data_IF_031681734733
#
_entry.id   IF_031681734733
#
_cell.length_a   1.000
_cell.length_b   1.000
_cell.length_c   1.000
_cell.angle_alpha   90.00
_cell.angle_beta   90.00
_cell.angle_gamma   90.00
#
_symmetry.space_group_name_H-M   'P 1'
#
loop_
_entity.id
_entity.type
_entity.pdbx_description
1 polymer ?
#
# COMPACT_ATOMS: atom_id res chain seq x y z
N UNK A 1 3.99 7.20 26.78
CA UNK A 1 3.53 7.69 25.20
C UNK A 1 3.53 8.81 24.58
N UNK A 2 3.67 8.86 23.18
CA UNK A 2 3.52 10.30 22.03
C UNK A 2 2.82 10.57 21.10
N UNK A 3 1.72 10.98 21.22
CA UNK A 3 1.31 11.18 19.76
C UNK A 3 2.29 11.98 18.64
N UNK A 4 2.02 11.54 17.92
CA UNK A 4 2.67 12.03 16.35
C UNK A 4 2.61 13.22 15.84
N UNK A 5 3.25 14.09 16.10
CA UNK A 5 2.67 15.63 15.83
C UNK A 5 3.66 15.57 13.96
N UNK A 6 4.36 15.13 13.09
CA UNK A 6 5.03 15.19 11.77
C UNK A 6 3.47 14.65 10.58
N UNK A 7 3.55 15.47 9.75
CA UNK A 7 2.21 15.18 8.63
C UNK A 7 2.77 14.26 7.92
N UNK A 8 1.72 13.15 7.41
CA UNK A 8 1.92 11.99 6.90
C UNK A 8 2.76 12.67 5.30
N UNK A 9 2.25 13.76 4.62
CA UNK A 9 2.25 14.09 3.23
C UNK A 9 3.86 15.04 3.40
N UNK A 10 4.46 15.15 4.78
CA UNK A 10 5.78 15.13 4.78
C UNK A 10 6.43 14.17 4.77
N UNK A 11 6.39 13.11 5.54
CA UNK A 11 6.80 11.32 5.53
C UNK A 11 7.37 11.18 4.03
N UNK A 12 5.75 11.34 3.05
CA UNK A 12 5.50 10.98 1.89
C UNK A 12 6.70 11.64 1.26
N UNK A 13 6.82 12.47 0.94
CA UNK A 13 7.28 13.76 -0.01
C UNK A 13 9.18 13.18 0.19
N UNK A 14 9.29 12.87 1.35
CA UNK A 14 10.91 12.47 1.77
C UNK A 14 11.75 11.33 2.10
N UNK A 15 10.36 10.65 2.21
CA UNK A 15 10.98 9.06 1.60
C UNK A 15 11.17 8.62 -0.08
N UNK A 16 9.67 9.64 -0.29
CA UNK A 16 10.02 9.24 -1.98
C UNK A 16 10.88 10.00 -2.40
N UNK A 17 11.80 11.01 -2.14
CA UNK A 17 12.99 11.94 -2.73
C UNK A 17 14.00 10.49 -2.83
N UNK A 18 14.43 10.16 -1.58
CA UNK A 18 15.38 8.96 -1.14
C UNK A 18 15.09 7.93 -2.04
N UNK A 19 13.59 7.49 -2.43
CA UNK A 19 13.50 6.19 -3.48
C UNK A 19 14.11 6.78 -4.57
N UNK A 20 14.37 7.98 -5.31
CA UNK A 20 13.99 8.16 -6.60
C UNK A 20 15.30 8.11 -6.41
N UNK A 21 16.37 8.91 -5.78
CA UNK A 21 17.77 9.02 -5.42
C UNK A 21 18.33 7.94 -5.71
N UNK A 22 17.84 6.63 -4.72
CA UNK A 22 18.47 5.64 -4.45
C UNK A 22 18.45 4.33 -5.94
N UNK A 23 16.88 4.15 -6.50
CA UNK A 23 17.15 3.95 -7.92
C UNK A 23 18.16 4.38 -8.86
N UNK A 24 17.82 5.76 -9.23
CA UNK A 24 19.08 6.36 -10.05
C UNK A 24 20.67 6.47 -9.58
N UNK A 25 20.69 6.01 -8.26
CA UNK A 25 22.19 5.72 -7.50
C UNK A 25 22.40 4.13 -8.18
N UNK A 26 21.09 3.02 -8.25
CA UNK A 26 21.03 2.24 -8.99
C UNK A 26 21.01 1.92 -10.00
N UNK A 27 21.02 2.65 -10.87
CA UNK A 27 21.33 2.79 -12.53
C UNK A 27 19.72 2.85 -13.21
N UNK A 28 18.32 2.61 -12.02
CA UNK A 28 17.17 2.44 -12.58
C UNK A 28 16.90 3.74 -12.83
N UNK A 29 17.13 4.17 -14.31
CA UNK A 29 16.72 5.41 -15.09
C UNK A 29 16.18 5.27 -16.38
N UNK A 30 15.28 6.45 -16.61
CA UNK A 30 14.78 7.18 -15.81
C UNK A 30 13.68 6.56 -14.66
N UNK A 31 13.79 7.38 -13.65
CA UNK A 31 12.95 6.89 -12.41
C UNK A 31 12.33 8.16 -12.08
N UNK A 32 10.66 8.09 -11.39
CA UNK A 32 10.27 9.19 -11.23
C UNK A 32 8.90 9.27 -10.31
N UNK A 33 8.20 9.75 -9.91
CA UNK A 33 7.02 9.71 -9.01
C UNK A 33 6.11 10.12 -10.21
N UNK A 34 4.88 9.28 -9.93
CA UNK A 34 3.79 10.26 -10.08
C UNK A 34 3.04 10.00 -8.98
N UNK A 35 2.16 11.44 -8.21
CA UNK A 35 1.89 11.90 -6.78
C UNK A 35 0.28 11.86 -7.62
N UNK A 36 -0.84 11.49 -6.25
CA UNK A 36 -2.04 11.81 -6.74
C UNK A 36 -2.54 12.98 -6.20
N UNK A 37 -3.79 13.07 -6.98
CA UNK A 37 -4.54 14.55 -5.80
C UNK A 37 -5.49 13.85 -5.40
N UNK A 38 -5.61 14.49 -3.92
CA UNK A 38 -6.98 14.53 -2.95
C UNK A 38 -7.94 13.52 -3.51
N UNK A 39 -8.78 14.14 -4.83
CA UNK A 39 -9.94 13.37 -5.47
C UNK A 39 -9.44 11.73 -6.32
N UNK A 40 -8.42 11.78 -7.02
CA UNK A 40 -7.81 10.59 -7.67
C UNK A 40 -7.35 9.41 -5.95
N UNK A 41 -7.06 9.76 -4.98
CA UNK A 41 -6.21 9.07 -3.90
C UNK A 41 -7.76 8.54 -3.34
N UNK A 42 -8.82 9.68 -3.59
CA UNK A 42 -10.20 9.07 -3.31
C UNK A 42 -10.68 7.89 -3.92
N UNK A 43 -10.25 8.13 -5.08
CA UNK A 43 -11.16 6.95 -6.17
C UNK A 43 -9.84 5.88 -6.11
N UNK A 44 -8.63 5.69 -5.99
CA UNK A 44 -7.14 4.51 -6.40
C UNK A 44 -7.09 4.06 -5.49
N UNK A 45 -7.53 5.33 -3.89
CA UNK A 45 -6.99 4.25 -2.53
C UNK A 45 -5.26 4.25 -2.40
N UNK A 46 -4.23 4.96 -3.23
CA UNK A 46 -2.78 5.12 -3.53
C UNK A 46 -2.38 6.78 -3.25
N UNK A 47 -1.34 6.90 -2.84
CA UNK A 47 -0.97 8.61 -2.60
C UNK A 47 -0.26 8.74 -3.77
N UNK A 48 0.91 7.27 -4.09
CA UNK A 48 2.25 7.88 -5.32
C UNK A 48 2.34 6.17 -5.89
N UNK A 49 2.81 6.23 -7.14
CA UNK A 49 3.58 5.13 -8.14
C UNK A 49 4.83 5.55 -8.24
N UNK A 50 5.71 4.97 -8.11
CA UNK A 50 7.14 4.93 -8.87
C UNK A 50 7.08 4.20 -10.52
N UNK A 51 7.45 4.96 -11.23
CA UNK A 51 7.09 4.62 -12.92
C UNK A 51 8.93 4.89 -13.25
N UNK A 52 9.25 3.93 -14.31
CA UNK A 52 10.11 4.09 -15.45
C UNK A 52 9.69 3.90 -16.77
N UNK A 53 10.33 4.64 -17.54
CA UNK A 53 9.66 4.76 -19.30
C UNK A 53 10.27 3.44 -19.90
N UNK A 54 9.32 2.88 -20.94
CA UNK A 54 8.32 3.67 -21.41
C UNK A 54 7.11 3.91 -20.72
N UNK A 55 6.50 3.00 -20.11
CA UNK A 55 5.67 2.95 -19.22
C UNK A 55 4.92 1.91 -18.04
N UNK A 56 6.28 1.50 -17.34
CA UNK A 56 6.78 0.72 -16.20
C UNK A 56 5.94 1.42 -15.27
N UNK A 57 5.41 0.80 -14.26
CA UNK A 57 5.22 0.96 -13.14
C UNK A 57 5.74 0.07 -12.40
N UNK A 58 6.68 0.41 -11.17
CA UNK A 58 7.64 -0.26 -10.59
C UNK A 58 7.20 -0.61 -9.16
N UNK A 59 6.33 0.42 -8.57
CA UNK A 59 5.89 0.26 -6.80
C UNK A 59 4.43 0.87 -6.99
N UNK A 60 3.53 0.30 -6.37
CA UNK A 60 2.36 1.79 -5.74
C UNK A 60 2.48 1.42 -4.44
N UNK A 61 2.48 2.89 -3.48
CA UNK A 61 3.05 2.95 -2.39
C UNK A 61 1.78 3.51 -1.99
N UNK A 62 1.42 3.10 -0.49
CA UNK A 62 0.10 4.14 0.17
C UNK A 62 0.86 4.27 1.53
N UNK A 63 1.35 5.50 2.17
CA UNK A 63 1.81 6.11 2.74
C UNK A 63 0.93 6.05 4.11
N UNK A 64 1.23 5.54 5.15
CA UNK A 64 0.68 5.89 6.71
C UNK A 64 2.01 6.69 7.51
N UNK A 65 1.43 7.54 8.33
CA UNK A 65 1.78 7.67 9.40
C UNK A 65 2.17 7.08 10.63
N UNK A 66 3.16 7.27 11.52
CA UNK A 66 2.62 6.76 12.52
C UNK A 66 1.63 7.74 13.36
N UNK A 67 0.59 6.82 14.11
CA UNK A 67 -0.42 7.68 15.16
C UNK A 67 0.26 8.07 16.42
N UNK A 68 1.23 7.07 16.81
CA UNK A 68 2.13 7.52 18.18
C UNK A 68 2.99 6.67 18.53
N UNK A 69 4.34 7.22 18.87
CA UNK A 69 5.26 6.22 19.74
C UNK A 69 5.46 6.20 20.76
N UNK A 70 6.06 5.14 21.48
CA UNK A 70 5.69 4.19 23.12
C UNK A 70 7.21 3.32 23.25
N UNK A 71 7.44 3.67 24.39
CA UNK A 71 8.29 2.83 24.29
C UNK A 71 8.45 1.68 25.77
N UNK A 72 7.78 0.93 25.18
CA UNK A 72 7.56 -0.09 26.59
C UNK A 72 8.92 -0.86 26.64
N UNK A 73 9.52 -1.37 27.92
CA UNK A 73 10.48 -1.59 28.28
C UNK A 73 11.36 -1.39 28.08
N UNK A 74 11.66 -0.45 27.26
CA UNK A 74 12.77 0.46 26.51
C UNK A 74 12.92 0.51 25.10
N UNK A 75 12.21 -0.36 24.32
CA UNK A 75 12.14 -0.83 22.89
C UNK A 75 11.16 0.05 22.51
N UNK A 76 11.85 0.98 21.13
CA UNK A 76 10.84 1.67 20.80
C UNK A 76 10.25 1.34 19.97
N UNK A 77 9.04 1.04 19.93
CA UNK A 77 7.91 1.20 19.25
C UNK A 77 6.83 2.52 18.82
N UNK A 78 6.52 2.14 17.55
CA UNK A 78 5.71 2.64 16.74
C UNK A 78 4.07 1.95 16.26
N UNK A 79 2.88 2.58 16.53
CA UNK A 79 1.46 2.51 16.02
C UNK A 79 1.36 3.56 14.79
N UNK A 80 0.77 2.44 13.69
CA UNK A 80 0.08 3.00 12.74
C UNK A 80 -1.39 2.68 11.95
N UNK A 81 -2.14 3.61 11.75
CA UNK A 81 -3.92 3.06 11.25
C UNK A 81 -3.65 2.66 9.68
N UNK A 82 -4.04 1.39 8.93
CA UNK A 82 -4.33 1.11 8.01
C UNK A 82 -5.92 1.17 7.53
N UNK A 83 -6.12 1.21 6.70
CA UNK A 83 -7.99 0.85 6.51
C UNK A 83 -8.50 1.93 7.19
N UNK A 84 -8.16 3.55 7.35
CA UNK A 84 -8.71 4.28 7.86
C UNK A 84 -9.20 5.49 6.96
N UNK A 85 -9.85 4.91 6.25
CA UNK A 85 -10.65 5.90 5.40
C UNK A 85 -11.89 6.13 5.32
N UNK A 86 -12.39 7.45 5.02
CA UNK A 86 -13.93 7.76 4.72
C UNK A 86 -15.08 6.31 5.13
N UNK A 87 -14.72 5.24 4.39
CA UNK A 87 -15.88 4.28 3.84
C UNK A 87 -14.94 2.76 4.10
N UNK A 88 -13.70 3.19 4.97
CA UNK A 88 -13.05 1.63 5.52
C UNK A 88 -12.73 0.89 4.13
N UNK A 89 -12.45 1.36 3.10
CA UNK A 89 -12.17 0.38 1.93
C UNK A 89 -11.39 0.43 1.38
N UNK A 90 -10.05 0.91 1.65
CA UNK A 90 -9.53 1.45 1.07
C UNK A 90 -8.02 0.61 0.70
N UNK A 91 -7.80 -0.65 1.75
CA UNK A 91 -7.54 -1.75 2.07
C UNK A 91 -7.83 -2.55 1.03
N UNK A 92 -9.03 -3.28 0.67
CA UNK A 92 -9.84 -3.42 0.12
C UNK A 92 -9.72 -3.57 -1.12
N UNK A 93 -9.67 -2.54 -1.86
CA UNK A 93 -9.43 -2.00 -3.03
C UNK A 93 -7.91 -1.85 -3.20
N UNK A 94 -6.96 -1.96 -2.60
CA UNK A 94 -5.79 -2.02 -2.90
C UNK A 94 -5.16 -3.73 -3.33
N UNK A 95 -5.97 -4.30 -2.21
CA UNK A 95 -5.86 -5.74 -2.45
C UNK A 95 -6.76 -5.89 -3.84
N UNK A 96 -7.47 -5.96 -4.30
CA UNK A 96 -7.95 -6.35 -5.19
C UNK A 96 -7.22 -6.19 -6.74
N UNK A 97 -6.76 -5.15 -6.39
CA UNK A 97 -5.67 -4.14 -7.57
C UNK A 97 -4.25 -5.52 -7.36
N UNK A 98 -3.95 -5.58 -6.10
CA UNK A 98 -3.02 -6.31 -5.72
C UNK A 98 -3.02 -7.56 -6.54
N UNK A 99 -4.22 -8.49 -6.30
CA UNK A 99 -4.72 -9.61 -6.72
C UNK A 99 -4.67 -10.15 -8.79
N UNK A 100 -5.56 -8.85 -8.96
CA UNK A 100 -5.53 -8.46 -10.15
C UNK A 100 -4.23 -8.81 -10.81
N UNK A 101 -2.85 -7.98 -10.13
CA UNK A 101 -1.73 -8.57 -10.91
C UNK A 101 -0.99 -9.27 -10.63
N UNK A 102 -1.62 -10.06 -9.96
CA UNK A 102 -1.15 -11.63 -9.12
C UNK A 102 -1.46 -12.71 -10.59
N UNK A 103 -2.90 -12.23 -10.42
CA UNK A 103 -3.44 -13.56 -11.72
C UNK A 103 -3.02 -13.06 -13.25
N UNK A 104 -2.09 -12.00 -13.59
CA UNK A 104 -1.21 -11.93 -14.37
C UNK A 104 0.15 -12.46 -14.27
N UNK A 105 0.35 -12.96 -13.26
CA UNK A 105 1.20 -13.83 -12.93
C UNK A 105 2.48 -12.91 -12.52
N UNK A 106 2.25 -11.24 -11.84
CA UNK A 106 3.24 -10.26 -11.97
C UNK A 106 3.47 -10.72 -10.47
N UNK A 107 4.43 -10.18 -9.78
CA UNK A 107 4.66 -9.98 -8.77
C UNK A 107 4.35 -8.94 -7.20
N UNK A 108 3.45 -8.92 -6.31
CA UNK A 108 3.19 -7.68 -5.52
C UNK A 108 4.11 -6.38 -5.74
N UNK A 109 3.41 -5.26 -6.42
CA UNK A 109 4.49 -4.39 -6.05
C UNK A 109 3.60 -3.44 -5.44
N UNK A 110 2.40 -3.28 -4.96
CA UNK A 110 1.39 -2.55 -4.05
C UNK A 110 1.93 -2.85 -2.35
N UNK A 111 2.57 -1.19 -2.23
CA UNK A 111 3.15 -1.36 -0.13
C UNK A 111 2.12 -0.39 0.24
N UNK A 112 1.98 -0.95 1.70
CA UNK A 112 1.76 0.23 2.51
C UNK A 112 3.38 1.01 3.16
N UNK A 113 3.33 2.00 2.70
CA UNK A 113 4.49 2.60 3.19
C UNK A 113 4.45 3.40 5.02
N UNK A 114 5.63 2.66 5.81
CA UNK A 114 5.41 2.46 6.82
C UNK A 114 7.01 3.55 7.60
N UNK A 115 7.19 4.52 7.29
CA UNK A 115 8.34 5.62 8.41
C UNK A 115 7.95 5.82 9.25
N UNK A 116 9.20 5.08 10.12
CA UNK A 116 9.57 5.25 11.41
C UNK A 116 9.60 6.78 12.27
N UNK A 117 9.06 7.42 12.21
CA UNK A 117 9.35 8.74 12.72
C UNK A 117 7.95 9.57 13.03
N UNK A 118 7.95 10.06 14.26
CA UNK A 118 6.98 10.66 15.10
C UNK A 118 6.94 12.52 15.06
N UNK A 119 7.94 12.95 14.75
CA UNK A 119 7.92 14.08 15.19
C UNK A 119 9.25 14.60 14.03
N UNK A 120 8.99 16.25 14.02
CA UNK A 120 10.44 16.43 13.28
C UNK A 120 11.88 17.10 13.73
N UNK A 121 12.23 16.88 15.16
CA UNK A 121 13.89 15.99 15.26
C UNK A 121 14.00 14.96 15.14
N UNK A 122 13.11 13.55 14.70
CA UNK A 122 13.15 12.68 14.36
C UNK A 122 13.64 12.42 13.05
N UNK A 123 12.87 13.11 12.62
CA UNK A 123 13.04 13.42 10.98
C UNK A 123 13.98 13.47 10.64
N UNK A 124 14.63 15.38 11.10
CA UNK A 124 16.29 15.71 10.72
C UNK A 124 17.00 15.06 11.45
N UNK A 125 16.71 14.15 12.40
CA UNK A 125 17.97 13.30 12.68
C UNK A 125 18.12 11.93 11.43
N UNK A 126 16.78 11.75 11.38
CA UNK A 126 16.68 10.17 10.48
C UNK A 126 17.13 10.79 8.26
N UNK A 127 16.81 12.11 8.12
CA UNK A 127 16.81 12.13 6.44
C UNK A 127 17.06 12.03 5.75
N UNK A 128 18.50 11.59 5.94
CA UNK A 128 19.83 11.13 4.94
C UNK A 128 19.87 9.63 4.93
N UNK A 129 19.05 8.87 5.89
CA UNK A 129 18.85 7.32 6.22
C UNK A 129 17.39 6.86 5.93
N UNK A 130 16.38 8.14 5.73
CA UNK A 130 15.16 7.54 5.70
C UNK A 130 14.64 6.06 5.22
N UNK A 131 14.83 6.25 4.36
CA UNK A 131 14.52 4.26 3.96
C UNK A 131 15.08 3.53 4.75
N UNK A 132 16.42 3.39 5.39
CA UNK A 132 16.58 3.00 6.87
C UNK A 132 15.70 2.04 7.71
N UNK A 133 14.67 3.84 7.77
CA UNK A 133 13.79 3.68 8.76
C UNK A 133 12.66 3.91 8.24
N UNK A 134 12.30 3.11 7.22
CA UNK A 134 10.96 2.76 6.80
C UNK A 134 10.77 1.73 6.29
N UNK A 135 9.53 1.04 6.84
CA UNK A 135 9.47 -0.22 6.60
C UNK A 135 8.22 -0.32 5.43
N UNK A 136 8.10 -1.30 4.88
CA UNK A 136 7.15 -1.66 3.57
C UNK A 136 6.40 -2.79 3.82
N UNK A 137 5.17 -3.03 4.06
CA UNK A 137 3.87 -3.79 3.96
C UNK A 137 3.37 -4.15 2.79
N UNK A 138 3.65 -5.55 1.94
CA UNK A 138 2.48 -5.71 0.80
C UNK A 138 0.93 -5.67 1.54
N UNK A 139 0.97 -5.48 1.14
CA UNK A 139 -0.95 -5.30 0.56
C UNK A 139 -1.70 -6.98 1.52
N UNK A 140 -0.89 -7.67 0.05
CA UNK A 140 -1.76 -8.44 0.17
C UNK A 140 -1.03 -10.05 1.25
N UNK A 141 -0.19 -9.54 2.28
CA UNK A 141 0.30 -9.77 3.22
C UNK A 141 -0.42 -9.46 5.32
N UNK A 142 -0.82 -7.98 4.77
CA UNK A 142 -2.01 -7.65 5.59
C UNK A 142 -3.32 -8.57 5.58
N UNK A 143 -3.88 -9.18 6.38
CA UNK A 143 -5.02 -9.91 6.44
C UNK A 143 -6.24 -9.17 6.25
N UNK A 144 -7.07 -9.66 5.53
CA UNK A 144 -8.65 -8.48 5.56
C UNK A 144 -9.22 -8.53 7.06
N UNK A 145 -9.30 -7.07 7.06
CA UNK A 145 -10.03 -6.36 8.99
C UNK A 145 -11.08 -6.02 8.19
N UNK A 146 -11.74 -5.82 7.40
CA UNK A 146 -13.21 -5.79 7.21
C UNK A 146 -12.77 -4.28 6.39
N UNK A 147 -14.26 -3.46 7.16
CA UNK A 147 -14.49 -2.64 7.26
C UNK A 147 -14.50 -1.58 8.18
N UNK A 148 -13.30 -1.70 8.86
CA UNK A 148 -12.40 -1.40 9.83
C UNK A 148 -11.54 -1.44 9.79
N UNK A 149 -11.05 -0.11 10.80
CA UNK A 149 -9.14 0.50 10.65
C UNK A 149 -8.46 -0.68 11.21
N UNK A 150 -7.05 -0.87 11.10
CA UNK A 150 -6.28 -1.74 11.57
C UNK A 150 -5.28 -1.41 12.34
N UNK A 151 -4.76 -1.55 12.98
CA UNK A 151 -3.90 -1.15 13.88
C UNK A 151 -2.36 -1.92 13.62
N UNK A 152 -1.61 -1.66 13.38
CA UNK A 152 0.30 -2.23 12.81
C UNK A 152 0.96 -1.28 14.03
N UNK A 153 1.70 -2.60 15.01
CA UNK A 153 2.72 -2.01 15.53
C UNK A 153 4.03 -2.41 15.14
N UNK A 154 5.00 -1.93 15.35
CA UNK A 154 6.45 -2.28 14.84
C UNK A 154 7.34 -1.54 15.89
N UNK A 155 8.34 -2.51 16.23
CA UNK A 155 9.20 -2.41 17.48
C UNK A 155 10.78 -2.57 16.66
N UNK A 156 11.52 -1.67 17.59
CA UNK A 156 12.61 -1.31 16.66
C UNK A 156 14.02 -2.25 17.38
N UNK A 157 14.33 -2.88 18.19
CA UNK A 157 15.26 -3.09 18.62
C UNK A 157 14.73 -4.78 18.66
N UNK A 158 13.47 -5.24 18.71
CA UNK A 158 13.24 -7.08 18.78
C UNK A 158 13.33 -7.12 17.34
N UNK A 159 13.34 -6.21 15.73
CA UNK A 159 13.29 -6.59 14.84
C UNK A 159 11.78 -7.51 14.38
N UNK A 160 11.16 -7.82 15.60
CA UNK A 160 9.84 -8.64 15.31
C UNK A 160 8.77 -7.95 14.61
N UNK A 161 8.37 -7.54 13.92
CA UNK A 161 7.38 -6.36 13.61
C UNK A 161 5.95 -7.40 14.10
N UNK A 162 5.60 -7.28 15.36
CA UNK A 162 4.57 -7.35 16.53
C UNK A 162 3.07 -6.94 15.74
N UNK A 163 2.56 -7.26 14.95
CA UNK A 163 0.93 -7.69 15.40
C UNK A 163 -0.11 -6.78 14.94
N UNK A 164 -1.07 -6.91 14.31
CA UNK A 164 -2.45 -7.13 13.93
C UNK A 164 -3.47 -6.45 15.74
N UNK A 165 -4.27 -5.54 15.74
CA UNK A 165 -5.30 -5.68 16.41
C UNK A 165 -6.78 -4.66 16.01
N UNK A 166 -7.37 -6.03 15.66
CA UNK A 166 -8.76 -5.95 15.28
C UNK A 166 -9.62 -7.48 16.04
N UNK A 167 -8.85 -8.64 16.11
CA UNK A 167 -9.27 -9.11 17.40
C UNK A 167 -8.52 -10.61 17.60
N UNK A 168 -7.81 -11.06 16.62
CA UNK A 168 -6.26 -12.00 17.19
C UNK A 168 -5.02 -11.22 16.58
N UNK A 169 -4.32 -11.78 17.79
CA UNK A 169 -2.84 -11.48 17.27
C UNK A 169 -1.82 -11.75 15.89
N UNK A 170 -1.99 -11.72 14.64
CA UNK A 170 -1.10 -11.98 13.38
C UNK A 170 0.42 -11.19 13.19
N UNK A 171 1.18 -12.31 12.93
CA UNK A 171 2.34 -11.09 12.14
C UNK A 171 2.34 -10.89 11.28
N UNK A 172 3.02 -10.21 10.54
CA UNK A 172 2.88 -9.80 9.20
C UNK A 172 3.99 -9.83 8.84
N UNK A 173 4.79 -9.42 6.81
CA UNK A 173 5.60 -9.86 6.63
C UNK A 173 6.37 -8.31 6.48
N UNK A 174 7.42 -7.86 6.95
CA UNK A 174 7.69 -6.63 7.01
C UNK A 174 8.87 -6.55 5.59
N UNK A 175 9.40 -5.43 4.97
CA UNK A 175 10.10 -5.43 3.95
C UNK A 175 10.54 -4.27 3.96
N UNK A 176 12.16 -3.96 4.40
CA UNK A 176 13.03 -3.51 4.02
C UNK A 176 12.98 -2.55 2.73
N UNK A 177 13.74 -1.73 2.42
CA UNK A 177 13.92 -1.11 1.05
C UNK A 177 14.54 -1.76 0.60
N UNK A 178 15.73 -2.51 1.39
CA UNK A 178 16.92 -3.25 0.75
C UNK A 178 16.45 -4.61 0.19
N UNK A 179 14.64 -5.00 0.85
CA UNK A 179 14.47 -6.36 0.42
C UNK A 179 13.80 -6.05 -0.97
N UNK A 180 12.96 -4.79 -0.98
CA UNK A 180 11.88 -4.49 -1.93
C UNK A 180 12.91 -4.15 -3.99
N UNK A 181 14.33 -3.76 -3.63
CA UNK A 181 15.48 -3.48 -3.97
C UNK A 181 15.45 -4.83 -5.02
N UNK A 182 15.78 -5.71 -4.12
CA UNK A 182 16.16 -6.88 -4.72
C UNK A 182 15.08 -7.34 -5.92
N UNK A 183 13.70 -7.19 -5.59
CA UNK A 183 12.86 -8.08 -5.96
C UNK A 183 12.29 -6.67 -7.16
N UNK A 184 12.68 -5.61 -7.22
CA UNK A 184 11.82 -4.13 -7.78
C UNK A 184 11.83 -4.51 -9.49
N UNK A 185 12.54 -4.87 -10.24
CA UNK A 185 12.35 -6.03 -11.67
C UNK A 185 11.42 -6.72 -11.95
N UNK A 186 11.29 -7.74 -11.17
CA UNK A 186 9.86 -8.65 -10.81
C UNK A 186 9.02 -7.92 -10.60
N UNK A 187 8.94 -6.74 -9.79
CA UNK A 187 7.38 -6.36 -9.37
C UNK A 187 7.08 -5.05 -10.49
N UNK A 188 7.98 -4.68 -11.47
CA UNK A 188 7.49 -4.27 -12.76
C UNK A 188 6.29 -4.37 -13.52
N UNK A 189 5.53 -3.54 -13.79
CA UNK A 189 4.54 -3.99 -14.57
C UNK A 189 4.11 -3.07 -15.59
N UNK A 190 3.69 -3.45 -16.81
CA UNK A 190 3.50 -2.31 -18.04
C UNK A 190 2.25 -2.00 -18.28
N UNK A 191 2.20 -0.85 -19.29
CA UNK A 191 0.73 -0.27 -19.73
C UNK A 191 0.39 -1.83 -19.77
N UNK A 192 0.41 -2.53 -20.83
CA UNK A 192 -0.05 -3.70 -21.73
C UNK A 192 -0.62 -4.52 -19.83
N UNK A 193 0.56 -4.72 -19.09
CA UNK A 193 -0.75 -5.07 -17.78
C UNK A 193 -1.40 -4.51 -17.34
N UNK A 194 -1.21 -3.48 -17.31
CA UNK A 194 -2.21 -2.60 -16.74
C UNK A 194 -3.66 -2.56 -17.42
N UNK A 195 -3.41 -2.70 -18.77
CA UNK A 195 -4.69 -2.22 -19.39
C UNK A 195 -5.33 -4.30 -19.48
N UNK A 196 -4.61 -4.95 -19.20
CA UNK A 196 -5.07 -6.48 -18.83
C UNK A 196 -5.78 -6.23 -17.42
N UNK A 197 -4.77 -5.62 -16.67
CA UNK A 197 -6.05 -5.67 -15.06
C UNK A 197 -7.58 -4.93 -15.57
N UNK A 198 -7.15 -4.08 -16.18
CA UNK A 198 -8.78 -3.40 -16.68
C UNK A 198 -9.88 -4.56 -16.96
N UNK A 199 -9.38 -5.58 -17.86
CA UNK A 199 -9.96 -6.75 -18.74
C UNK A 199 -10.64 -7.34 -17.52
N UNK A 200 -9.96 -7.46 -16.43
CA UNK A 200 -10.10 -9.12 -15.66
C UNK A 200 -11.71 -8.46 -15.30
N UNK A 201 -12.32 -9.59 -15.30
CA UNK A 201 -14.10 -9.40 -15.03
C UNK A 201 -14.10 -9.68 -13.90
N UNK A 202 -14.66 -9.11 -12.88
CA UNK A 202 -15.64 -8.64 -11.93
C UNK A 202 -15.86 -10.10 -11.14
N UNK A 203 -15.92 -11.38 -11.75
CA UNK A 203 -16.15 -12.29 -11.27
C UNK A 203 -14.81 -13.34 -11.02
N UNK A 204 -13.75 -12.97 -11.80
CA UNK A 204 -12.61 -13.62 -11.24
C UNK A 204 -11.83 -13.01 -10.67
N UNK A 205 -11.64 -11.24 -10.00
CA UNK A 205 -11.65 -11.21 -8.87
C UNK A 205 -12.11 -11.32 -7.82
N UNK A 206 -13.42 -11.47 -7.70
CA UNK A 206 -14.34 -12.47 -6.53
C UNK A 206 -14.12 -13.32 -6.34
N UNK A 207 -13.80 -14.19 -7.27
CA UNK A 207 -13.05 -15.65 -6.84
C UNK A 207 -11.73 -15.21 -6.33
N UNK A 208 -10.73 -14.77 -6.65
CA UNK A 208 -9.33 -14.59 -6.92
C UNK A 208 -9.90 -14.00 -5.19
N UNK A 209 -10.23 -13.21 -4.70
CA UNK A 209 -10.17 -12.30 -3.23
C UNK A 209 -11.07 -13.80 -2.65
N UNK A 210 -12.03 -13.73 -2.67
CA UNK A 210 -12.67 -15.33 -1.93
C UNK A 210 -11.09 -16.45 -1.62
N UNK A 211 -10.63 -16.73 -2.40
CA UNK A 211 -9.88 -17.58 -2.24
C UNK A 211 -8.51 -16.87 -1.68
N UNK A 212 -8.46 -15.89 -1.61
CA UNK A 212 -7.04 -15.28 -1.21
C UNK A 212 -7.60 -15.60 0.48
N UNK A 213 -8.92 -15.31 0.72
CA UNK A 213 -10.03 -14.81 1.96
C UNK A 213 -9.83 -15.61 2.97
N UNK A 214 -10.47 -16.95 2.06
CA UNK A 214 -10.18 -18.63 2.64
C UNK A 214 -9.77 -18.99 3.99
N UNK A 215 -8.30 -18.51 4.07
CA UNK A 215 -7.77 -18.93 5.43
C UNK A 215 -7.55 -18.10 6.41
N UNK A 216 -8.64 -16.16 6.51
CA UNK A 216 -8.33 -15.79 7.12
C UNK A 216 -9.24 -15.10 7.78
N UNK A 217 -10.50 -15.82 7.37
CA UNK A 217 -11.87 -14.75 7.74
C UNK A 217 -13.25 -15.97 8.55
N UNK A 218 -14.08 -15.25 9.27
CA UNK A 218 -15.63 -15.70 9.05
C UNK A 218 -16.53 -15.92 8.07
N UNK A 219 -17.23 -16.80 7.82
CA UNK A 219 -18.11 -17.22 6.64
C UNK A 219 -19.16 -15.71 6.40
N UNK A 220 -19.88 -15.11 7.38
CA UNK A 220 -19.95 -13.84 7.60
C UNK A 220 -19.79 -12.49 6.72
N UNK A 221 -18.14 -12.29 6.90
CA UNK A 221 -17.41 -11.67 6.60
C UNK A 221 -17.51 -11.33 5.15
N UNK A 222 -16.86 -12.72 4.45
CA UNK A 222 -16.73 -12.78 3.50
C UNK A 222 -18.19 -12.79 2.33
N UNK A 223 -19.71 -13.17 3.21
CA UNK A 223 -20.99 -12.47 2.78
C UNK A 223 -20.87 -11.54 2.16
N UNK A 224 -20.64 -10.35 3.01
CA UNK A 224 -20.80 -8.90 3.36
C UNK A 224 -19.67 -8.67 2.01
N UNK A 225 -18.26 -8.99 1.90
CA UNK A 225 -17.55 -8.40 0.75
C UNK A 225 -17.91 -8.89 -0.42
N UNK A 226 -18.38 -10.04 -1.00
CA UNK A 226 -19.33 -10.26 -1.87
C UNK A 226 -20.30 -9.35 -2.45
N UNK A 227 -20.94 -8.92 -1.23
CA UNK A 227 -22.67 -8.01 -1.43
C UNK A 227 -22.23 -6.69 -1.83
N UNK A 228 -20.81 -6.35 -0.89
CA UNK A 228 -20.26 -4.95 -1.25
C UNK A 228 -19.82 -4.64 -2.49
N UNK A 229 -18.72 -5.88 -3.00
CA UNK A 229 -18.03 -5.87 -4.30
C UNK A 229 -19.38 -6.09 -5.47
N UNK A 230 -19.85 -6.63 -5.65
CA UNK A 230 -21.51 -6.60 -6.73
C UNK A 230 -22.00 -5.56 -6.76
N UNK A 231 -22.11 -4.02 -6.09
CA UNK A 231 -22.29 -2.64 -6.77
C UNK A 231 -21.71 -1.76 -7.46
N UNK A 232 -20.95 -2.73 -8.32
CA UNK A 232 -20.21 -2.09 -9.89
C UNK A 232 -19.35 -1.37 -9.60
N UNK A 233 -19.17 -0.25 -8.40
CA UNK A 233 -18.18 0.87 -7.97
C UNK A 233 -16.85 0.36 -7.68
N UNK A 234 -16.85 -1.23 -7.52
CA UNK A 234 -15.17 -1.46 -6.76
C UNK A 234 -14.56 -1.96 -8.50
N UNK A 235 -14.58 -2.31 -9.09
CA UNK A 235 -14.87 -2.59 -10.75
C UNK A 235 -14.11 -1.00 -11.36
N UNK A 236 -14.73 0.05 -11.31
CA UNK A 236 -14.17 0.77 -11.69
C UNK A 236 -13.29 1.29 -11.16
N UNK A 237 -13.22 1.38 -10.05
CA UNK A 237 -12.22 1.95 -8.92
C UNK A 237 -10.76 1.13 -9.39
N UNK A 238 -10.87 -0.01 -9.26
CA UNK A 238 -9.50 -1.11 -9.69
C UNK A 238 -9.13 -0.82 -11.25
N UNK A 239 -10.08 -0.49 -12.48
CA UNK A 239 -9.73 -0.24 -13.44
C UNK A 239 -9.23 1.46 -13.54
N UNK A 240 -9.86 2.43 -12.62
CA UNK A 240 -9.06 3.78 -12.55
C UNK A 240 -7.67 3.34 -11.76
N UNK A 241 -7.06 2.49 -11.27
CA UNK A 241 -5.46 2.51 -10.44
C UNK A 241 -5.16 1.98 -11.72
N UNK A 242 -5.62 1.03 -12.05
CA UNK A 242 -4.29 0.70 -13.57
C UNK A 242 -4.50 1.56 -14.78
N UNK A 243 -5.80 2.10 -15.39
CA UNK A 243 -5.91 3.53 -16.40
C UNK A 243 -5.06 4.59 -15.77
N UNK A 244 -4.81 4.89 -14.59
CA UNK A 244 -4.35 6.38 -14.78
C UNK A 244 -5.46 7.42 -14.27
N UNK A 245 -6.67 6.96 -14.14
CA UNK A 245 -7.89 8.04 -14.19
C UNK A 245 -7.60 8.81 -15.27
N UNK A 246 -7.27 9.23 -16.31
CA UNK A 246 -7.24 9.97 -17.59
C UNK A 246 -8.53 9.28 -18.62
N UNK A 247 -8.32 7.83 -18.54
CA UNK A 247 -9.47 7.23 -19.63
C UNK A 247 -10.52 6.82 -18.60
N UNK A 248 -11.13 7.29 -17.36
CA UNK A 248 -12.11 7.29 -16.98
C UNK A 248 -13.07 8.43 -17.17
N UNK A 249 -12.46 9.52 -17.53
CA UNK A 249 -13.03 10.70 -17.70
C UNK A 249 -13.47 10.81 -19.30
N UNK A 250 -13.43 9.80 -19.88
CA UNK A 250 -13.67 9.91 -20.97
C UNK A 250 -15.27 9.38 -21.15
N UNK A 251 -15.61 7.99 -20.53
CA UNK A 251 -16.65 7.58 -19.97
C UNK A 251 -17.99 7.94 -19.32
N UNK A 252 -17.14 9.40 -18.80
CA UNK A 252 -18.22 10.02 -17.99
C UNK A 252 -18.64 11.47 -18.24
N UNK A 253 -18.16 11.71 -19.73
CA UNK A 253 -18.71 12.45 -20.59
C UNK A 253 -19.48 11.89 -21.53
N UNK A 254 -20.43 10.71 -21.85
CA UNK A 254 -21.09 10.38 -22.74
C UNK A 254 -22.01 9.01 -22.38
#
# INVERSE_FOLDING_TARGET
MKWCSISEKTLELNVCSCIIEDLKRRGIRPAYIEGYTLRYEGAVGLDVTIKTPPQTQLLSLQFKKPLMCFSPNGDRGYMFLVNNNRYFDQHLLLTLFSLALKMLGKHPSTFYALPLVCNTPELEQKIDRLLQHTFFVNVLDIPFVGFHPCKLYIFTKSYYPVVFRCSSKREVRFYTWENITKEIRRMAVTAEDLQRVAEISYVNLEEALVSHLRGFMEPDVLRYVTKYLRKRRMERRVTAIALGGERSRREELY
#
